data_IF_283217299312
#
_entry.id   IF_283217299312
#
_cell.length_a   1.000
_cell.length_b   1.000
_cell.length_c   1.000
_cell.angle_alpha   90.00
_cell.angle_beta   90.00
_cell.angle_gamma   90.00
#
_symmetry.space_group_name_H-M   'P 1'
#
loop_
_entity.id
_entity.type
_entity.pdbx_description
1 polymer ?
#
# COMPACT_ATOMS: atom_id res chain seq x y z
N UNK A 1 15.74 -43.72 -33.83
CA UNK A 1 15.32 -43.37 -31.90
C UNK A 1 14.48 -44.53 -31.66
N UNK A 2 14.86 -45.50 -30.86
CA UNK A 2 13.73 -46.55 -30.47
C UNK A 2 12.47 -46.10 -29.55
N UNK A 3 11.53 -46.27 -29.54
CA UNK A 3 10.49 -45.75 -28.95
C UNK A 3 10.72 -46.11 -27.19
N UNK A 4 11.32 -47.06 -26.53
CA UNK A 4 12.09 -47.21 -25.27
C UNK A 4 13.04 -45.86 -24.79
N UNK A 5 14.09 -45.50 -26.12
CA UNK A 5 15.17 -44.26 -25.86
C UNK A 5 14.18 -43.01 -25.68
N UNK A 6 13.30 -42.71 -26.48
CA UNK A 6 12.23 -41.86 -26.56
C UNK A 6 11.58 -41.92 -25.01
N UNK A 7 10.88 -42.71 -24.78
CA UNK A 7 10.35 -42.20 -23.34
C UNK A 7 11.41 -41.99 -22.30
N UNK A 8 12.76 -42.40 -22.24
CA UNK A 8 13.51 -42.61 -21.45
C UNK A 8 13.96 -41.02 -21.11
N UNK A 9 14.24 -40.14 -22.38
CA UNK A 9 14.34 -38.90 -22.02
C UNK A 9 13.25 -38.47 -21.95
N UNK A 10 12.44 -38.60 -22.17
CA UNK A 10 11.13 -37.31 -22.24
C UNK A 10 10.82 -37.70 -20.32
N UNK A 11 11.12 -38.88 -20.02
CA UNK A 11 10.84 -39.08 -18.67
C UNK A 11 11.91 -38.45 -18.10
N UNK A 12 12.78 -38.14 -18.24
CA UNK A 12 14.33 -37.45 -17.44
C UNK A 12 14.46 -36.34 -17.61
N UNK A 13 13.63 -35.84 -18.96
CA UNK A 13 13.76 -34.46 -18.91
C UNK A 13 11.90 -33.40 -18.01
N UNK A 14 11.02 -34.46 -17.58
CA UNK A 14 10.05 -34.19 -17.02
C UNK A 14 10.65 -34.15 -15.23
N UNK A 15 11.40 -35.23 -15.14
CA UNK A 15 12.03 -35.29 -13.60
C UNK A 15 12.95 -33.96 -13.42
N UNK A 16 13.70 -33.98 -14.55
CA UNK A 16 14.63 -33.02 -14.28
C UNK A 16 14.17 -31.44 -14.46
N UNK A 17 13.25 -30.80 -14.76
CA UNK A 17 12.40 -29.74 -14.52
C UNK A 17 11.57 -29.75 -13.51
N UNK A 18 11.36 -31.29 -12.82
CA UNK A 18 10.52 -31.01 -11.70
C UNK A 18 11.29 -30.82 -10.48
N UNK A 19 12.77 -30.92 -10.84
CA UNK A 19 13.09 -30.95 -9.52
C UNK A 19 14.02 -29.91 -9.63
N UNK A 20 14.14 -28.69 -10.68
CA UNK A 20 14.20 -27.34 -10.89
C UNK A 20 13.28 -26.74 -10.08
N UNK A 21 12.08 -26.91 -10.51
CA UNK A 21 10.48 -26.13 -10.26
C UNK A 21 10.80 -26.71 -7.81
N UNK A 22 10.95 -27.41 -7.68
CA UNK A 22 11.01 -28.10 -6.80
C UNK A 22 12.12 -27.13 -6.07
N UNK A 23 13.14 -27.01 -6.30
CA UNK A 23 14.04 -26.14 -5.99
C UNK A 23 14.04 -24.91 -5.81
N UNK A 24 13.45 -24.00 -6.62
CA UNK A 24 13.25 -22.82 -6.93
C UNK A 24 12.03 -22.86 -6.16
N UNK A 25 10.90 -23.54 -5.45
CA UNK A 25 9.97 -22.96 -4.86
C UNK A 25 10.62 -23.56 -2.89
N UNK A 26 11.38 -23.95 -3.07
CA UNK A 26 11.97 -24.22 -1.45
C UNK A 26 12.90 -23.28 -1.07
N UNK A 27 13.60 -22.64 -2.58
CA UNK A 27 14.60 -21.47 -2.19
C UNK A 27 13.74 -20.20 -1.85
N UNK A 28 12.57 -19.77 -2.09
CA UNK A 28 11.73 -19.31 -1.97
C UNK A 28 10.87 -19.55 -0.93
N UNK A 29 10.74 -19.77 -0.42
CA UNK A 29 10.24 -20.68 0.60
C UNK A 29 10.88 -20.26 1.88
N UNK A 30 12.16 -20.66 1.61
CA UNK A 30 13.37 -20.29 2.49
C UNK A 30 13.57 -18.48 2.82
N UNK A 31 13.94 -18.23 1.42
CA UNK A 31 13.80 -16.84 1.72
C UNK A 31 12.86 -15.69 2.16
N UNK A 32 11.40 -16.13 2.11
CA UNK A 32 10.42 -16.03 2.90
C UNK A 32 10.20 -16.07 4.76
N UNK A 33 10.76 -17.39 4.66
CA UNK A 33 10.89 -17.61 6.22
C UNK A 33 12.44 -16.90 7.26
N UNK A 34 13.25 -16.91 6.31
CA UNK A 34 14.06 -15.59 6.47
C UNK A 34 13.88 -14.14 6.68
N UNK A 35 13.22 -14.00 5.71
CA UNK A 35 12.40 -12.81 5.78
C UNK A 35 11.60 -12.54 6.53
N UNK A 36 11.08 -13.11 6.78
CA UNK A 36 9.74 -13.35 7.82
C UNK A 36 10.48 -12.97 9.04
N UNK A 37 11.45 -13.99 9.82
CA UNK A 37 12.25 -13.80 11.24
C UNK A 37 13.01 -12.52 11.01
N UNK A 38 13.51 -11.92 10.34
CA UNK A 38 14.15 -10.78 9.91
C UNK A 38 13.23 -9.43 10.40
N UNK A 39 11.88 -9.78 9.82
CA UNK A 39 11.30 -8.85 10.19
C UNK A 39 10.55 -8.61 11.45
N UNK A 40 10.71 -9.75 12.08
CA UNK A 40 9.82 -10.04 13.84
C UNK A 40 10.66 -9.13 14.72
N UNK A 41 12.47 -8.53 14.27
CA UNK A 41 13.34 -8.08 15.26
C UNK A 41 13.69 -7.10 14.72
N UNK A 42 13.52 -6.44 13.23
CA UNK A 42 13.60 -5.05 12.99
C UNK A 42 12.14 -3.99 12.87
N UNK A 43 11.08 -4.24 12.24
CA UNK A 43 10.21 -3.72 12.83
C UNK A 43 9.84 -3.43 14.06
N UNK A 44 9.58 -1.90 14.18
CA UNK A 44 9.08 -1.16 15.39
C UNK A 44 7.85 -0.39 15.12
N UNK A 45 6.93 -0.90 15.90
CA UNK A 45 5.72 -0.70 15.52
C UNK A 45 6.23 1.30 16.49
N UNK A 46 5.16 2.23 15.50
CA UNK A 46 5.16 3.52 16.04
C UNK A 46 4.88 3.86 17.41
N UNK A 47 5.99 4.98 17.81
CA UNK A 47 5.28 4.87 19.44
C UNK A 47 4.36 6.37 19.53
N UNK A 48 4.56 6.91 18.12
CA UNK A 48 3.19 7.74 18.21
C UNK A 48 1.52 7.84 17.82
N UNK A 49 0.70 8.42 17.94
CA UNK A 49 -0.31 8.45 17.17
C UNK A 49 -0.05 8.77 16.20
N UNK A 50 -1.00 7.72 15.17
CA UNK A 50 -1.26 8.41 13.54
C UNK A 50 -1.85 9.51 13.67
N UNK A 51 -2.02 11.00 13.97
CA UNK A 51 -3.26 11.77 13.59
C UNK A 51 -1.96 12.82 13.91
N UNK A 52 -2.30 13.67 12.48
CA UNK A 52 -1.28 14.81 12.41
C UNK A 52 -2.69 16.12 11.89
N UNK A 53 -1.78 17.10 12.53
CA UNK A 53 -2.42 18.36 11.98
C UNK A 53 -1.64 19.48 11.64
N UNK A 54 -2.02 20.00 10.05
CA UNK A 54 -0.94 20.81 9.60
C UNK A 54 -1.83 21.89 9.54
N UNK A 55 -1.04 23.48 9.04
CA UNK A 55 -1.51 24.43 8.68
C UNK A 55 -2.13 25.11 10.19
N UNK A 56 -1.97 25.15 11.17
CA UNK A 56 -2.61 25.51 12.70
C UNK A 56 -3.26 26.90 12.25
N UNK A 57 -2.21 27.73 11.88
CA UNK A 57 -1.81 28.97 11.71
C UNK A 57 -2.74 29.83 10.58
N UNK A 58 -3.44 28.65 9.35
CA UNK A 58 -3.85 29.05 8.18
C UNK A 58 -5.69 29.02 8.32
N UNK A 59 -5.80 30.39 7.48
CA UNK A 59 -7.62 30.49 7.48
C UNK A 59 -8.37 29.89 6.85
N UNK A 60 -9.57 29.86 6.94
CA UNK A 60 -10.33 28.82 6.13
C UNK A 60 -10.87 27.37 7.26
N UNK A 61 -12.07 26.66 6.68
CA UNK A 61 -12.44 25.86 7.32
C UNK A 61 -11.45 24.40 7.10
N UNK A 62 -11.32 24.14 8.71
CA UNK A 62 -10.18 22.34 8.66
C UNK A 62 -10.76 21.25 7.50
N UNK A 63 -9.57 20.97 6.73
CA UNK A 63 -9.94 19.73 6.01
C UNK A 63 -9.58 18.34 6.87
N UNK A 64 -10.76 17.32 7.18
CA UNK A 64 -10.46 16.48 8.04
C UNK A 64 -10.53 14.63 7.23
N UNK A 65 -9.21 14.31 7.33
CA UNK A 65 -9.15 13.16 6.16
C UNK A 65 -9.26 12.08 7.20
N UNK A 66 -9.98 10.43 6.82
CA UNK A 66 -9.71 9.59 7.26
C UNK A 66 -8.55 8.63 6.41
N UNK A 67 -7.37 8.42 7.02
CA UNK A 67 -6.30 7.31 6.86
C UNK A 67 -6.45 6.08 6.89
N UNK A 68 -6.78 4.69 6.24
CA UNK A 68 -6.97 3.40 6.50
C UNK A 68 -5.82 2.80 5.54
N UNK A 69 -5.48 1.66 6.25
CA UNK A 69 -4.80 0.98 5.11
C UNK A 69 -3.19 -0.07 6.20
N UNK A 70 -2.25 -0.34 5.26
CA UNK A 70 -1.77 -0.78 6.26
C UNK A 70 -0.50 -0.68 7.03
N UNK A 71 0.45 -1.28 7.70
CA UNK A 71 1.55 -0.62 8.11
C UNK A 71 2.06 0.56 8.07
N UNK A 72 1.99 1.28 6.69
CA UNK A 72 2.50 2.42 6.13
C UNK A 72 1.54 3.82 6.80
N UNK A 73 0.24 3.26 6.56
CA UNK A 73 -0.50 3.76 7.51
C UNK A 73 -0.29 4.09 8.85
N UNK A 74 -0.10 2.95 9.19
CA UNK A 74 0.12 2.66 10.80
C UNK A 74 1.39 3.21 11.03
N UNK A 75 2.14 3.93 10.34
CA UNK A 75 3.57 4.75 10.48
C UNK A 75 4.69 4.25 10.87
N UNK A 76 4.57 2.52 10.94
CA UNK A 76 6.08 1.89 10.83
C UNK A 76 7.20 2.02 9.63
N UNK A 77 8.19 2.23 10.18
CA UNK A 77 9.55 3.08 9.25
C UNK A 77 9.77 4.71 9.88
N UNK A 78 8.81 5.66 10.00
CA UNK A 78 8.52 6.97 10.83
C UNK A 78 9.40 6.90 11.22
N UNK A 79 10.35 7.39 11.43
CA UNK A 79 11.22 7.84 12.82
C UNK A 79 10.68 8.65 14.01
N UNK A 80 9.34 9.27 13.72
CA UNK A 80 8.92 10.51 14.49
C UNK A 80 7.74 11.17 13.95
N UNK A 81 6.29 11.00 14.69
CA UNK A 81 5.51 11.96 13.99
C UNK A 81 5.24 12.34 12.96
N UNK A 82 5.91 13.99 12.55
CA UNK A 82 6.14 14.91 11.45
C UNK A 82 6.78 13.62 10.11
N UNK A 83 7.69 12.43 10.26
CA UNK A 83 8.11 12.02 9.40
C UNK A 83 7.18 10.61 8.91
N UNK A 84 6.03 10.55 9.27
CA UNK A 84 4.63 9.98 9.05
C UNK A 84 4.13 9.92 7.89
N UNK A 85 3.73 8.60 6.75
CA UNK A 85 3.19 9.57 5.30
C UNK A 85 2.05 10.53 5.90
N UNK A 86 1.32 9.66 6.69
CA UNK A 86 -0.14 11.09 6.99
C UNK A 86 -0.02 12.59 7.45
N UNK A 87 1.61 13.01 8.18
CA UNK A 87 1.85 14.16 8.37
C UNK A 87 2.53 15.04 7.19
N UNK A 88 3.44 13.96 6.43
CA UNK A 88 3.60 14.62 4.92
C UNK A 88 2.82 15.02 4.05
N UNK A 89 1.33 13.67 4.15
CA UNK A 89 0.30 14.08 3.28
C UNK A 89 -0.06 15.74 3.61
N UNK A 90 -0.55 15.51 5.01
CA UNK A 90 -0.93 16.87 5.81
C UNK A 90 -0.52 18.18 5.17
N UNK A 91 0.80 18.41 5.42
CA UNK A 91 1.88 18.95 5.39
C UNK A 91 1.67 19.58 3.38
N UNK A 92 1.67 19.04 2.94
CA UNK A 92 1.69 19.58 1.40
C UNK A 92 0.40 19.87 0.75
N UNK A 93 -0.88 19.42 1.76
CA UNK A 93 -2.03 19.18 0.87
C UNK A 93 -2.46 20.58 1.86
N UNK A 94 -2.29 21.16 3.01
CA UNK A 94 -2.18 22.50 3.88
C UNK A 94 -1.43 23.41 3.09
N UNK A 95 -0.40 22.97 2.74
CA UNK A 95 0.39 24.25 1.93
C UNK A 95 -0.85 24.67 0.72
N UNK A 96 -0.62 23.45 -0.33
CA UNK A 96 -1.62 23.33 -1.70
C UNK A 96 -2.93 24.02 -1.33
N UNK A 97 -3.82 23.70 -0.07
CA UNK A 97 -5.12 24.44 -0.44
C UNK A 97 -4.93 25.63 0.65
N UNK A 98 -4.04 26.20 1.25
CA UNK A 98 -3.85 27.56 2.65
C UNK A 98 -5.23 26.91 2.94
N UNK A 99 -5.38 25.89 3.29
CA UNK A 99 -6.69 25.85 5.15
C UNK A 99 -5.76 25.00 5.85
N UNK A 100 -5.77 24.86 6.80
CA UNK A 100 -5.57 23.28 8.16
C UNK A 100 -6.25 22.36 7.63
N UNK A 101 -5.40 21.14 7.47
CA UNK A 101 -5.65 20.31 7.68
C UNK A 101 -5.77 18.74 8.65
N UNK A 102 -6.15 18.33 9.33
CA UNK A 102 -6.09 17.14 9.79
C UNK A 102 -5.87 15.57 9.09
N UNK A 103 -5.07 14.88 9.80
CA UNK A 103 -5.17 13.74 9.29
C UNK A 103 -5.57 12.34 10.18
N UNK A 104 -6.24 11.74 10.26
CA UNK A 104 -6.39 10.17 11.15
C UNK A 104 -6.38 9.44 11.25
N UNK A 105 -5.41 8.15 11.09
CA UNK A 105 -5.18 7.43 10.65
C UNK A 105 -5.64 5.99 11.52
N UNK A 106 -6.19 4.98 10.53
CA UNK A 106 -6.62 4.05 11.56
C UNK A 106 -6.10 2.72 11.12
N UNK A 107 -4.73 2.97 10.38
CA UNK A 107 -3.81 2.06 10.10
C UNK A 107 -3.80 0.90 10.74
N UNK A 108 -3.63 -0.72 10.15
CA UNK A 108 -3.44 -1.41 10.63
C UNK A 108 -2.11 -2.40 10.54
N UNK A 109 -0.54 -2.40 11.24
CA UNK A 109 0.41 -3.35 10.39
C UNK A 109 0.22 -4.66 10.14
N UNK A 110 0.34 -5.19 9.27
CA UNK A 110 0.07 -6.45 8.31
C UNK A 110 -1.35 -6.97 7.61
N UNK A 111 -2.41 -5.31 7.63
CA UNK A 111 -3.63 -5.61 6.95
C UNK A 111 -3.56 -5.62 5.36
N UNK A 112 -4.36 -6.71 4.88
CA UNK A 112 -4.38 -7.14 3.41
C UNK A 112 -5.77 -6.00 3.25
N UNK A 113 -5.98 -5.67 1.82
CA UNK A 113 -7.01 -5.30 1.52
C UNK A 113 -9.16 -6.02 1.99
N UNK A 114 -8.87 -7.09 1.92
CA UNK A 114 -9.58 -7.46 2.49
C UNK A 114 -9.81 -7.06 4.50
N UNK A 115 -8.57 -7.40 5.17
CA UNK A 115 -8.42 -6.78 6.55
C UNK A 115 -9.61 -5.46 7.22
N UNK A 116 -8.48 -4.69 5.78
CA UNK A 116 -9.23 -2.95 6.03
C UNK A 116 -10.39 -2.95 5.97
N UNK A 117 -10.86 -3.58 5.39
CA UNK A 117 -12.65 -3.61 4.81
C UNK A 117 -13.15 -4.06 5.80
N UNK A 118 -12.63 -5.04 6.71
CA UNK A 118 -13.68 -5.69 7.77
C UNK A 118 -13.02 -5.26 9.22
N UNK A 119 -12.37 -4.46 9.39
CA UNK A 119 -11.55 -4.38 10.46
C UNK A 119 -11.28 -2.81 10.92
N UNK A 120 -11.25 -2.27 10.03
CA UNK A 120 -10.68 -0.67 9.95
C UNK A 120 -12.18 0.10 9.67
N UNK A 121 -12.60 0.09 8.15
CA UNK A 121 -14.01 0.40 8.47
C UNK A 121 -14.91 0.51 9.47
N UNK A 122 -15.20 -0.67 9.71
CA UNK A 122 -15.85 -0.45 11.35
C UNK A 122 -15.43 0.03 12.14
N UNK A 123 -14.57 0.62 12.65
CA UNK A 123 -13.46 1.32 13.29
C UNK A 123 -14.08 3.38 12.95
N UNK A 124 -13.82 3.31 11.37
CA UNK A 124 -14.10 4.24 10.65
C UNK A 124 -15.37 5.08 11.11
N UNK A 125 -16.67 4.21 10.83
CA UNK A 125 -17.84 4.59 11.12
C UNK A 125 -17.85 5.02 12.55
N UNK A 126 -17.37 4.23 13.91
CA UNK A 126 -17.45 4.39 14.93
C UNK A 126 -16.65 5.55 15.35
N UNK A 127 -15.52 6.25 14.78
CA UNK A 127 -14.69 7.36 15.06
C UNK A 127 -15.54 8.99 14.86
N UNK A 128 -17.06 8.74 14.80
CA UNK A 128 -17.72 10.13 15.73
C UNK A 128 -17.30 11.27 14.82
N UNK A 129 -17.27 12.07 13.64
CA UNK A 129 -16.75 13.22 12.36
C UNK A 129 -17.03 13.21 11.47
N UNK A 130 -17.26 14.22 11.20
CA UNK A 130 -17.37 14.14 10.15
C UNK A 130 -15.84 14.16 9.00
N UNK A 131 -15.77 13.57 7.89
CA UNK A 131 -14.43 13.86 7.12
C UNK A 131 -14.88 13.87 5.56
N UNK A 132 -14.34 14.59 5.29
CA UNK A 132 -14.03 15.54 4.09
C UNK A 132 -13.79 14.07 2.70
N UNK A 133 -13.08 13.37 2.88
CA UNK A 133 -12.64 12.63 1.94
C UNK A 133 -11.83 11.56 2.71
N UNK A 134 -11.23 9.91 2.43
CA UNK A 134 -10.95 8.84 2.59
C UNK A 134 -9.48 8.54 1.92
N UNK A 135 -8.49 8.80 2.39
CA UNK A 135 -6.81 8.15 1.89
C UNK A 135 -6.63 7.01 2.31
N UNK A 136 -6.88 6.04 1.02
CA UNK A 136 -6.33 4.50 1.44
C UNK A 136 -5.00 3.95 1.24
N UNK A 137 -4.13 3.57 1.56
CA UNK A 137 -2.84 2.85 0.91
C UNK A 137 -2.36 1.77 1.51
N UNK A 138 -2.76 0.32 0.50
CA UNK A 138 -2.90 -0.74 1.12
C UNK A 138 -2.43 -1.42 -0.18
N UNK A 139 -1.72 -2.34 -0.41
CA UNK A 139 -1.53 -4.14 -1.14
C UNK A 139 -0.37 -4.48 -0.67
N UNK A 140 0.58 -3.73 0.14
CA UNK A 140 2.04 -4.39 0.51
C UNK A 140 1.56 -6.17 0.94
N UNK A 141 1.11 -5.86 1.73
CA UNK A 141 0.57 -7.21 2.35
C UNK A 141 -0.24 -8.71 1.36
N UNK A 142 -1.12 -7.94 0.53
CA UNK A 142 -1.47 -8.64 -0.63
C UNK A 142 -0.56 -9.49 -1.32
N UNK A 143 0.85 -8.66 -1.52
CA UNK A 143 1.82 -8.99 -2.34
C UNK A 143 2.50 -9.39 -1.62
N UNK A 144 2.98 -9.69 -0.62
CA UNK A 144 3.77 -10.81 0.80
C UNK A 144 2.88 -12.07 1.03
N UNK A 145 1.68 -12.24 0.80
CA UNK A 145 0.86 -13.34 1.32
C UNK A 145 0.04 -13.74 -0.20
N UNK A 146 0.68 -13.08 -1.42
CA UNK A 146 0.46 -13.67 -2.78
C UNK A 146 -1.27 -13.92 -2.39
N UNK A 147 -1.45 -13.27 -2.17
CA UNK A 147 -3.49 -12.60 -2.51
C UNK A 147 -3.86 -13.06 -3.97
N UNK A 148 -4.86 -13.71 -4.14
CA UNK A 148 -5.03 -14.36 -5.53
C UNK A 148 -5.74 -12.72 -6.51
N UNK A 149 -5.48 -12.65 -7.49
CA UNK A 149 -5.99 -11.40 -8.30
C UNK A 149 -7.40 -11.07 -8.64
N UNK A 150 -8.21 -12.75 -8.10
CA UNK A 150 -8.95 -12.37 -8.28
C UNK A 150 -9.82 -12.35 -7.06
N UNK A 151 -9.50 -12.23 -5.93
CA UNK A 151 -9.75 -11.36 -4.83
C UNK A 151 -9.54 -10.52 -4.31
N UNK A 152 -8.28 -9.37 -5.02
CA UNK A 152 -8.27 -8.27 -5.19
C UNK A 152 -9.27 -7.58 -6.19
N UNK A 153 -8.82 -7.99 -7.35
CA UNK A 153 -10.31 -6.67 -8.10
C UNK A 153 -11.76 -7.77 -7.31
N UNK A 154 -12.47 -8.41 -6.38
CA UNK A 154 -13.69 -8.54 -5.52
C UNK A 154 -13.35 -7.66 -4.49
N UNK A 155 -11.90 -7.30 -3.62
CA UNK A 155 -11.80 -6.89 -2.45
C UNK A 155 -11.42 -5.52 -2.51
N UNK A 156 -10.83 -4.58 -3.48
CA UNK A 156 -11.40 -3.43 -3.63
C UNK A 156 -11.65 -2.60 -3.81
N UNK A 157 -12.89 -2.71 -4.83
CA UNK A 157 -13.74 -2.05 -4.89
C UNK A 157 -14.93 -1.91 -3.84
N UNK A 158 -14.81 -3.15 -2.79
CA UNK A 158 -15.72 -3.51 -1.81
C UNK A 158 -15.29 -2.60 -0.90
N UNK A 159 -13.81 -2.15 -0.51
CA UNK A 159 -13.12 -1.50 0.23
C UNK A 159 -13.73 0.07 0.03
N UNK A 160 -12.75 0.38 -1.01
CA UNK A 160 -13.51 1.77 -1.47
C UNK A 160 -15.03 1.90 -0.65
N UNK A 161 -16.09 1.39 -1.39
CA UNK A 161 -17.70 1.07 -1.09
C UNK A 161 -17.49 1.58 -0.09
N UNK A 162 -17.34 0.49 0.83
CA UNK A 162 -18.05 0.05 2.31
C UNK A 162 -16.56 1.75 3.23
N UNK A 163 -15.23 2.07 2.67
CA UNK A 163 -14.63 3.33 3.60
C UNK A 163 -15.57 4.36 3.01
N UNK A 164 -16.09 5.01 2.07
CA UNK A 164 -16.49 6.01 1.54
C UNK A 164 -18.24 5.98 2.44
N UNK A 165 -18.75 5.13 2.29
CA UNK A 165 -19.98 4.94 3.00
C UNK A 165 -19.91 5.25 4.63
N UNK A 166 -19.12 4.56 5.24
CA UNK A 166 -18.97 4.92 6.64
C UNK A 166 -18.14 6.07 6.71
N UNK A 167 -17.38 6.69 5.94
CA UNK A 167 -17.07 8.14 5.93
C UNK A 167 -18.44 9.67 5.76
N UNK A 168 -19.79 8.96 5.63
CA UNK A 168 -20.25 9.84 5.16
C UNK A 168 -20.96 10.32 3.45
N UNK A 169 -20.22 9.47 2.71
CA UNK A 169 -20.13 8.97 1.29
C UNK A 169 -19.30 9.78 0.34
N UNK A 170 -18.14 10.42 1.34
CA UNK A 170 -17.35 10.72 0.84
C UNK A 170 -16.47 10.57 -0.41
N UNK A 171 -15.47 11.12 -1.39
CA UNK A 171 -14.50 10.83 -2.15
C UNK A 171 -13.40 10.08 -1.70
N UNK A 172 -12.79 9.29 -2.14
CA UNK A 172 -11.54 8.49 -1.95
C UNK A 172 -10.44 8.49 -3.08
N UNK A 173 -9.20 8.72 -1.77
CA UNK A 173 -7.85 8.44 -3.17
C UNK A 173 -7.48 7.58 -2.75
N UNK A 174 -7.25 6.71 -3.33
CA UNK A 174 -7.19 5.19 -3.40
C UNK A 174 -4.90 5.03 -3.86
N UNK A 175 -4.16 5.03 -2.98
CA UNK A 175 -2.95 4.87 -3.08
C UNK A 175 -2.55 3.35 -3.53
N UNK A 176 -2.17 2.73 -4.66
CA UNK A 176 -1.46 1.27 -4.81
C UNK A 176 -0.08 1.01 -3.92
N UNK A 177 -0.33 -0.20 -4.18
CA UNK A 177 1.07 -0.87 -3.27
C UNK A 177 2.25 0.00 -4.11
N UNK A 178 3.63 0.32 -3.35
CA UNK A 178 4.92 0.94 -3.32
C UNK A 178 5.52 -0.29 -4.07
N UNK A 179 6.37 -0.02 -4.86
CA UNK A 179 7.34 -0.90 -5.79
C UNK A 179 8.59 -1.88 -4.81
N UNK A 180 8.80 -3.10 -4.56
CA UNK A 180 9.53 -3.82 -3.92
C UNK A 180 11.12 -3.78 -4.22
N UNK A 181 11.73 -3.16 -5.25
CA UNK A 181 12.77 -3.31 -6.02
C UNK A 181 14.08 -2.88 -4.85
N UNK A 182 13.70 -1.59 -3.94
CA UNK A 182 14.55 -1.35 -2.48
C UNK A 182 14.17 -2.07 -1.30
N UNK A 183 13.20 -2.88 -1.56
CA UNK A 183 13.07 -3.86 -0.20
C UNK A 183 14.50 -4.56 0.29
N UNK A 184 15.66 -4.01 0.57
CA UNK A 184 16.85 -4.54 0.42
C UNK A 184 16.72 -5.72 2.18
N UNK A 185 15.54 -5.76 2.78
CA UNK A 185 15.42 -6.52 3.88
C UNK A 185 14.71 -8.36 3.39
N UNK A 186 14.46 -8.40 2.17
CA UNK A 186 13.92 -9.18 1.44
C UNK A 186 15.07 -9.78 0.43
N UNK A 187 15.31 -10.96 0.23
CA UNK A 187 17.24 -11.64 -0.45
C UNK A 187 16.70 -11.76 -1.78
N UNK A 188 17.13 -12.00 -2.96
CA UNK A 188 16.49 -12.34 -3.94
C UNK A 188 16.87 -13.67 -4.35
N UNK A 189 16.06 -14.24 -5.16
CA UNK A 189 14.85 -13.85 -6.38
C UNK A 189 14.00 -13.30 -5.77
N UNK A 190 13.37 -13.30 -3.98
CA UNK A 190 11.87 -13.17 -3.81
C UNK A 190 11.40 -11.67 -3.92
N UNK A 191 12.76 -11.06 -3.95
CA UNK A 191 12.24 -9.48 -3.76
C UNK A 191 11.77 -8.97 -5.12
N UNK A 192 12.56 -10.11 -6.30
CA UNK A 192 12.01 -9.39 -7.84
C UNK A 192 10.48 -10.02 -8.04
N UNK A 193 10.32 -11.17 -7.33
CA UNK A 193 9.00 -11.94 -7.47
C UNK A 193 8.00 -10.77 -6.46
N UNK A 194 8.16 -10.24 -5.31
CA UNK A 194 7.33 -9.57 -4.94
C UNK A 194 7.35 -8.06 -5.79
N UNK A 195 8.57 -7.96 -6.45
CA UNK A 195 8.52 -6.53 -7.27
C UNK A 195 7.17 -6.78 -8.30
N UNK A 196 7.75 -7.71 -8.78
CA UNK A 196 6.85 -8.06 -10.35
C UNK A 196 5.45 -8.08 -10.01
N UNK A 197 4.73 -9.23 -8.82
CA UNK A 197 3.40 -9.23 -8.05
C UNK A 197 2.89 -7.96 -7.93
N UNK A 198 4.02 -7.09 -7.00
CA UNK A 198 3.21 -5.64 -6.54
C UNK A 198 2.32 -4.59 -8.10
N UNK A 199 3.56 -4.89 -9.28
CA UNK A 199 2.98 -4.17 -11.04
C UNK A 199 1.94 -5.12 -11.12
N UNK A 200 1.26 -6.14 -10.93
CA UNK A 200 0.10 -6.58 -11.60
C UNK A 200 -1.07 -6.84 -10.60
N UNK A 201 -0.79 -6.65 -9.19
CA UNK A 201 -1.47 -6.57 -8.27
C UNK A 201 -2.28 -4.84 -8.47
N UNK A 202 -1.44 -3.46 -8.33
CA UNK A 202 -1.63 -2.44 -8.66
C UNK A 202 -2.35 -2.21 -10.06
N UNK A 203 -2.48 -3.14 -10.88
CA UNK A 203 -3.16 -2.95 -12.33
C UNK A 203 -4.07 -3.79 -12.16
N UNK A 204 -4.53 -4.70 -11.28
CA UNK A 204 -5.72 -5.28 -10.49
C UNK A 204 -6.92 -4.77 -10.08
N UNK A 205 -5.93 -3.57 -8.99
CA UNK A 205 -6.77 -2.49 -8.28
C UNK A 205 -7.16 -1.26 -8.92
N UNK A 206 -6.33 -1.01 -9.85
CA UNK A 206 -6.60 0.24 -11.14
C UNK A 206 -7.97 -0.28 -11.88
N UNK A 207 -7.92 -1.51 -12.24
CA UNK A 207 -8.81 -2.12 -13.42
C UNK A 207 -10.17 -2.40 -12.70
N UNK A 208 -10.08 -2.97 -11.66
CA UNK A 208 -11.12 -3.56 -10.90
C UNK A 208 -11.85 -2.11 -10.03
N UNK A 209 -11.03 -0.79 -10.17
CA UNK A 209 -11.60 0.73 -9.61
C UNK A 209 -12.49 1.00 -10.97
N UNK A 210 -11.69 1.11 -11.33
CA UNK A 210 -12.23 1.10 -13.10
C UNK A 210 -13.56 1.03 -13.25
N UNK A 211 -13.74 -0.47 -13.36
CA UNK A 211 -14.45 -1.66 -13.30
C UNK A 211 -15.61 -1.02 -12.36
N UNK A 212 -15.33 -1.37 -11.28
CA UNK A 212 -16.62 -1.31 -10.10
C UNK A 212 -17.04 0.46 -9.68
N UNK A 213 -16.74 1.32 -10.08
CA UNK A 213 -16.51 2.91 -9.93
C UNK A 213 -18.33 3.12 -10.66
N UNK A 214 -18.31 2.59 -11.82
CA UNK A 214 -19.45 3.02 -12.55
C UNK A 214 -20.68 2.57 -12.12
N UNK A 215 -20.83 1.68 -11.19
CA UNK A 215 -21.49 0.36 -10.63
C UNK A 215 -22.38 1.08 -8.98
N UNK A 216 -21.62 2.01 -8.37
CA UNK A 216 -21.97 2.32 -7.27
C UNK A 216 -21.81 4.13 -6.82
N UNK A 217 -21.22 4.68 -8.08
CA UNK A 217 -21.46 6.32 -7.36
C UNK A 217 -20.38 6.73 -6.64
N UNK A 218 -19.17 6.06 -6.35
CA UNK A 218 -18.11 6.09 -5.19
C UNK A 218 -17.33 7.35 -6.33
N UNK A 219 -16.76 8.45 -6.02
CA UNK A 219 -15.51 9.23 -7.06
C UNK A 219 -14.06 8.63 -6.18
N UNK A 220 -13.71 8.37 -7.14
CA UNK A 220 -12.42 7.49 -6.58
C UNK A 220 -11.02 8.13 -7.59
N UNK A 221 -10.45 9.01 -7.14
CA UNK A 221 -8.94 9.15 -7.19
C UNK A 221 -7.75 7.84 -7.28
N UNK A 222 -7.34 7.19 -8.44
CA UNK A 222 -6.43 6.22 -7.95
C UNK A 222 -5.24 6.44 -8.01
N UNK A 223 -3.40 6.70 -7.25
CA UNK A 223 -2.66 6.72 -7.63
C UNK A 223 -1.46 5.66 -7.20
N UNK A 224 -1.06 5.48 -8.72
CA UNK A 224 0.16 4.95 -8.72
C UNK A 224 1.53 5.03 -7.65
N UNK A 225 1.16 4.97 -6.82
CA UNK A 225 2.50 5.10 -5.58
C UNK A 225 3.46 4.12 -6.35
N UNK A 226 3.57 3.43 -6.95
CA UNK A 226 4.74 2.18 -6.99
C UNK A 226 5.28 3.08 -8.66
N UNK A 227 4.52 3.57 -9.52
CA UNK A 227 4.84 4.08 -10.80
C UNK A 227 5.80 5.88 -10.05
N UNK A 228 4.69 6.35 -9.61
CA UNK A 228 5.05 7.85 -9.13
C UNK A 228 5.97 8.41 -8.43
N UNK A 229 5.88 7.56 -7.54
CA UNK A 229 7.12 7.44 -6.63
C UNK A 229 8.65 6.99 -6.62
N UNK A 230 8.99 6.49 -7.96
CA UNK A 230 9.92 4.96 -8.32
C UNK A 230 11.13 6.22 -8.67
N UNK A 231 10.93 6.85 -9.49
CA UNK A 231 11.89 7.74 -10.51
C UNK A 231 12.80 8.12 -9.19
N UNK A 232 12.49 9.01 -8.29
CA UNK A 232 13.23 9.90 -6.60
C UNK A 232 13.97 8.67 -6.33
N UNK A 233 13.12 7.41 -6.05
CA UNK A 233 13.42 6.56 -5.35
C UNK A 233 14.58 5.33 -5.16
N UNK A 234 14.52 5.52 -6.51
CA UNK A 234 15.56 3.81 -7.30
C UNK A 234 16.67 3.79 -6.47
N UNK A 235 17.13 2.95 -6.27
CA UNK A 235 18.41 2.95 -5.12
C UNK A 235 19.12 3.64 -4.24
N UNK A 236 17.94 5.11 -3.93
CA UNK A 236 18.25 5.70 -2.88
C UNK A 236 18.33 5.06 -0.94
N UNK A 237 18.95 4.47 -0.77
CA UNK A 237 19.11 3.52 0.26
C UNK A 237 18.03 4.43 1.16
N UNK A 238 18.29 5.80 1.52
CA UNK A 238 18.14 6.87 2.18
C UNK A 238 16.60 6.73 2.34
N UNK A 239 15.91 6.18 1.23
CA UNK A 239 14.28 5.79 1.22
C UNK A 239 13.82 5.05 2.43
N UNK A 240 14.81 4.17 2.49
CA UNK A 240 14.24 2.47 3.12
C UNK A 240 14.76 2.79 4.60
N UNK A 241 13.50 2.33 5.31
CA UNK A 241 13.73 2.04 7.37
C UNK A 241 14.90 1.68 7.00
N UNK A 242 14.99 1.56 8.60
CA UNK A 242 16.20 0.54 9.39
C UNK A 242 15.78 -1.46 9.08
N UNK A 243 14.20 -1.46 8.74
CA UNK A 243 14.15 -2.78 9.00
C UNK A 243 14.85 -3.53 7.43
N UNK A 244 14.38 -2.28 6.21
CA UNK A 244 15.19 -2.66 5.27
C UNK A 244 13.61 -2.99 4.01
N UNK A 245 12.56 -2.78 5.00
CA UNK A 245 10.92 -2.94 3.77
C UNK A 245 10.34 -1.65 3.76
N UNK A 246 10.25 -0.80 4.93
CA UNK A 246 9.20 0.32 5.22
C UNK A 246 9.69 1.35 4.63
N UNK A 247 9.13 2.69 4.44
CA UNK A 247 9.83 3.54 3.60
C UNK A 247 10.10 4.47 5.08
N UNK A 248 11.42 5.24 5.15
CA UNK A 248 11.80 6.21 5.60
C UNK A 248 10.81 7.51 5.57
N UNK A 249 11.23 8.17 6.41
CA UNK A 249 10.63 10.33 6.79
C UNK A 249 11.25 9.96 5.11
N UNK A 250 12.65 10.20 4.51
CA UNK A 250 12.56 10.35 2.82
C UNK A 250 11.68 9.81 2.17
N UNK A 251 11.39 8.20 2.23
CA UNK A 251 10.71 7.81 1.84
C UNK A 251 9.34 7.98 1.30
N UNK A 252 9.03 8.36 2.84
CA UNK A 252 7.41 8.93 2.93
C UNK A 252 7.47 10.20 2.33
N UNK A 253 7.99 10.65 2.26
CA UNK A 253 7.99 12.41 1.20
C UNK A 253 7.84 12.02 0.15
N UNK A 254 8.26 11.10 -0.62
CA UNK A 254 8.16 11.08 -2.23
C UNK A 254 7.28 10.51 -2.70
N UNK A 255 6.66 9.21 -1.36
CA UNK A 255 4.90 8.83 -1.82
C UNK A 255 3.70 10.20 -1.38
N UNK A 256 4.02 10.83 -0.22
CA UNK A 256 3.47 12.25 0.17
C UNK A 256 3.35 13.12 -1.06
N UNK A 257 4.42 13.24 -1.67
CA UNK A 257 4.53 14.07 -3.31
C UNK A 257 3.51 13.31 -4.74
N UNK A 258 3.47 12.25 -4.48
CA UNK A 258 2.74 11.67 -5.39
C UNK A 258 1.35 11.47 -5.17
N UNK A 259 1.12 11.38 -3.87
CA UNK A 259 -0.51 11.27 -3.02
C UNK A 259 -0.79 12.74 -2.91
N UNK A 260 -0.33 13.34 -2.79
CA UNK A 260 -1.31 15.10 -2.27
C UNK A 260 -1.38 15.81 -3.20
N UNK A 261 -1.09 15.66 -4.19
CA UNK A 261 -1.60 16.11 -5.81
C UNK A 261 -3.39 15.76 -5.79
N UNK A 262 -3.37 15.04 -5.63
CA UNK A 262 -5.11 14.11 -5.94
C UNK A 262 -6.18 14.42 -4.95
N UNK A 263 -5.12 14.58 -3.57
CA UNK A 263 -5.50 14.72 -2.70
C UNK A 263 -6.77 16.66 -2.47
N UNK A 264 -5.73 17.29 -3.03
CA UNK A 264 -5.62 18.81 -3.34
C UNK A 264 -6.61 19.10 -4.54
N UNK A 265 -6.70 18.34 -5.58
CA UNK A 265 -7.86 18.08 -6.37
C UNK A 265 -9.13 17.41 -5.82
N UNK A 266 -9.23 16.53 -5.28
CA UNK A 266 -10.29 16.23 -4.37
C UNK A 266 -11.01 17.40 -3.58
N UNK A 267 -10.23 18.23 -3.22
CA UNK A 267 -10.63 18.90 -2.02
C UNK A 267 -11.50 20.09 -2.56
N UNK A 268 -10.40 20.30 -3.55
CA UNK A 268 -11.18 21.81 -4.34
C UNK A 268 -12.14 21.66 -5.35
N UNK A 269 -12.62 20.15 -5.76
CA UNK A 269 -14.10 19.64 -6.13
C UNK A 269 -15.31 20.05 -5.50
N UNK A 270 -14.44 19.56 -4.21
CA UNK A 270 -16.11 19.63 -3.11
C UNK A 270 -16.13 21.10 -2.42
N UNK A 271 -15.69 22.15 -2.70
CA UNK A 271 -15.55 23.25 -2.48
C UNK A 271 -16.69 24.13 -3.35
#
# INVERSE_FOLDING_TARGET
MSRRRAIKLVVRSVLALSAVIIGAVALLAGEGLYASRRAKTRIVEPSFPARAVAGKKRTGAQVRIAFIGDSTVAGVGASHAPGWLGAQIAERVSAGIGRPVEIVGFGISGARTSDVTDVQVPKLARARGSWDLVVIVVGGNDVTHFTSYKSIGRDTPRLVAAASKAAGGVPVVFGGSARFFDAFGVPQPLRTVFDTSSTHLVRRQRKALIEGSGAKHVDVHFVDIGHDASVPHRGNLKGMSRDGFHPSDLGYGFWAQAIAPAVIDVVASTD
#
